data_IF_203782251341
#
_entry.id   IF_203782251341
#
_cell.length_a   1.000
_cell.length_b   1.000
_cell.length_c   1.000
_cell.angle_alpha   90.00
_cell.angle_beta   90.00
_cell.angle_gamma   90.00
#
_symmetry.space_group_name_H-M   'P 1'
#
loop_
_entity.id
_entity.type
_entity.pdbx_description
1 polymer ?
#
# COMPACT_ATOMS: atom_id res chain seq x y z
N UNK A 1 -39.04 13.85 -56.19
CA UNK A 1 -39.06 12.62 -55.01
C UNK A 1 -37.40 11.86 -54.79
N UNK A 2 -37.13 12.41 -53.34
CA UNK A 2 -36.16 11.86 -52.44
C UNK A 2 -35.11 11.25 -52.93
N UNK A 3 -33.90 12.02 -53.02
CA UNK A 3 -32.69 12.38 -52.30
C UNK A 3 -32.04 11.15 -51.52
N UNK A 4 -31.41 10.00 -51.20
CA UNK A 4 -31.08 9.41 -50.41
C UNK A 4 -30.07 9.71 -49.80
N UNK A 5 -29.79 10.14 -48.79
CA UNK A 5 -29.02 10.97 -48.23
C UNK A 5 -27.61 9.91 -47.63
N UNK A 6 -26.68 10.57 -47.76
CA UNK A 6 -24.81 9.91 -47.50
C UNK A 6 -24.99 10.74 -46.50
N UNK A 7 -25.12 9.57 -45.08
CA UNK A 7 -24.51 9.86 -43.86
C UNK A 7 -23.28 9.57 -44.22
N UNK A 8 -22.44 11.11 -44.11
CA UNK A 8 -21.46 10.84 -43.63
C UNK A 8 -21.15 10.53 -42.27
N UNK A 9 -20.70 9.77 -41.60
CA UNK A 9 -20.49 9.40 -40.50
C UNK A 9 -18.66 10.14 -39.97
N UNK A 10 -19.16 11.38 -39.52
CA UNK A 10 -17.71 12.04 -39.20
C UNK A 10 -17.39 11.49 -37.86
N UNK A 11 -16.66 10.06 -37.52
CA UNK A 11 -16.06 10.17 -36.78
C UNK A 11 -14.90 11.18 -35.91
N UNK A 12 -15.26 12.20 -34.98
CA UNK A 12 -14.85 13.04 -34.78
C UNK A 12 -14.08 12.17 -33.23
N UNK A 13 -12.99 11.74 -33.67
CA UNK A 13 -11.21 11.59 -32.94
C UNK A 13 -11.42 12.66 -32.17
N UNK A 14 -12.11 12.96 -30.95
CA UNK A 14 -11.59 13.74 -30.08
C UNK A 14 -10.23 13.33 -29.82
N UNK A 15 -9.03 13.66 -29.91
CA UNK A 15 -7.31 13.93 -29.64
C UNK A 15 -7.78 14.38 -27.93
N UNK A 16 -8.26 13.92 -27.20
CA UNK A 16 -7.25 14.21 -25.88
C UNK A 16 -6.02 14.42 -25.61
N UNK A 17 -5.31 15.82 -25.86
CA UNK A 17 -4.09 16.33 -26.19
C UNK A 17 -4.10 16.11 -24.19
N UNK A 18 -3.65 15.49 -23.91
CA UNK A 18 -3.06 15.27 -22.90
C UNK A 18 -1.88 16.37 -22.32
N UNK A 19 -2.05 17.42 -22.48
CA UNK A 19 -0.94 18.90 -21.79
C UNK A 19 -0.12 18.14 -21.60
N UNK A 20 1.14 17.71 -22.27
CA UNK A 20 2.41 17.77 -21.33
C UNK A 20 2.84 19.13 -20.95
N UNK A 21 2.55 19.57 -20.30
CA UNK A 21 3.05 21.19 -19.62
C UNK A 21 4.27 21.11 -18.75
N UNK A 22 4.74 19.80 -18.10
CA UNK A 22 5.15 19.75 -16.96
C UNK A 22 6.78 20.01 -17.36
N UNK A 23 7.12 19.00 -18.40
CA UNK A 23 9.11 19.74 -18.44
C UNK A 23 8.73 20.69 -19.17
N UNK A 24 7.96 21.62 -19.91
CA UNK A 24 8.32 22.75 -20.59
C UNK A 24 8.72 23.86 -19.56
N UNK A 25 8.47 24.12 -18.55
CA UNK A 25 8.78 24.95 -17.23
C UNK A 25 10.00 24.24 -16.37
N UNK A 26 11.37 23.63 -17.00
CA UNK A 26 12.47 23.24 -16.67
C UNK A 26 13.47 24.26 -17.21
N UNK A 27 13.78 25.49 -16.45
CA UNK A 27 15.17 26.07 -16.25
C UNK A 27 16.51 25.72 -15.95
N UNK A 28 17.38 25.32 -16.69
CA UNK A 28 18.69 24.71 -16.01
C UNK A 28 19.37 25.77 -15.03
N UNK A 29 20.04 25.48 -14.11
CA UNK A 29 20.27 26.39 -13.24
C UNK A 29 21.89 26.79 -13.26
N UNK A 30 22.50 25.49 -14.14
CA UNK A 30 24.00 25.23 -14.56
C UNK A 30 24.36 25.14 -15.65
N UNK A 31 25.03 26.07 -16.61
CA UNK A 31 25.76 25.78 -17.52
C UNK A 31 26.32 24.24 -17.86
N UNK A 32 26.47 23.45 -16.76
CA UNK A 32 26.99 22.31 -16.73
C UNK A 32 25.67 21.44 -16.37
N UNK A 33 24.66 21.69 -16.67
CA UNK A 33 23.34 21.14 -16.15
C UNK A 33 23.13 19.69 -17.30
N UNK A 34 22.74 18.78 -17.07
CA UNK A 34 22.33 17.20 -17.58
C UNK A 34 20.99 17.79 -19.02
N UNK A 35 21.46 17.62 -20.16
CA UNK A 35 20.52 18.15 -21.33
C UNK A 35 19.30 16.69 -21.05
N UNK A 36 17.97 17.35 -21.18
CA UNK A 36 16.63 16.88 -21.00
C UNK A 36 16.73 15.84 -21.93
N UNK A 37 15.95 14.92 -22.35
CA UNK A 37 15.74 14.02 -23.39
C UNK A 37 13.71 13.62 -23.64
N UNK A 38 14.32 12.43 -23.99
CA UNK A 38 12.71 11.96 -23.79
C UNK A 38 12.37 10.84 -22.80
N UNK A 39 13.36 10.25 -22.40
CA UNK A 39 13.56 9.39 -21.49
C UNK A 39 14.43 9.67 -19.94
N UNK A 40 13.36 10.43 -18.96
CA UNK A 40 14.20 11.01 -17.92
C UNK A 40 12.91 10.71 -16.29
N UNK A 41 13.82 11.23 -15.59
CA UNK A 41 13.32 11.00 -14.55
C UNK A 41 13.60 13.26 -13.54
N UNK A 42 12.01 13.51 -13.25
CA UNK A 42 12.20 14.40 -12.54
C UNK A 42 11.67 14.81 -11.34
N UNK A 43 12.96 15.32 -10.08
CA UNK A 43 12.56 14.94 -9.11
C UNK A 43 11.75 16.46 -8.77
N UNK A 44 10.84 17.18 -8.01
CA UNK A 44 10.58 18.39 -7.98
C UNK A 44 10.69 17.74 -6.20
N UNK A 45 11.57 19.31 -6.00
CA UNK A 45 11.60 19.76 -4.12
C UNK A 45 11.89 20.62 -3.63
N UNK A 46 11.68 20.86 -2.57
CA UNK A 46 12.12 22.46 -2.03
C UNK A 46 13.10 22.62 -1.06
N UNK A 47 14.01 22.79 -1.61
CA UNK A 47 15.55 22.90 -0.75
C UNK A 47 15.06 23.39 1.03
N UNK A 48 14.80 24.04 1.22
CA UNK A 48 14.23 24.25 2.74
C UNK A 48 13.53 23.27 3.76
N UNK A 49 13.24 22.26 2.97
CA UNK A 49 12.72 20.81 3.74
C UNK A 49 14.02 20.04 3.49
N UNK A 50 14.17 19.99 4.98
CA UNK A 50 15.41 18.44 5.45
C UNK A 50 14.99 17.44 4.25
N UNK A 51 13.52 16.69 4.71
CA UNK A 51 13.57 15.64 3.98
C UNK A 51 13.46 16.00 2.21
N UNK A 52 12.71 16.67 1.57
CA UNK A 52 13.23 16.97 0.29
C UNK A 52 15.15 16.42 -0.18
N UNK A 53 15.43 17.17 0.80
CA UNK A 53 16.93 16.90 0.65
C UNK A 53 17.68 16.06 0.65
N UNK A 54 16.85 14.89 1.71
CA UNK A 54 17.46 13.70 1.96
C UNK A 54 16.81 12.82 0.50
N UNK A 55 15.68 13.01 0.27
CA UNK A 55 14.96 12.49 -0.90
C UNK A 55 15.88 12.82 -2.16
N UNK A 56 16.64 13.81 -2.32
CA UNK A 56 17.55 14.28 -3.22
C UNK A 56 18.71 13.79 -3.52
N UNK A 57 19.32 13.30 -2.64
CA UNK A 57 20.53 12.63 -2.09
C UNK A 57 20.06 11.22 -2.62
N UNK A 58 19.00 10.37 -2.13
CA UNK A 58 18.71 9.22 -2.98
C UNK A 58 18.41 9.18 -3.97
N UNK A 59 18.08 10.17 -4.42
CA UNK A 59 17.46 10.01 -5.68
C UNK A 59 18.78 10.35 -7.07
N UNK A 60 19.86 11.32 -6.33
CA UNK A 60 21.25 11.35 -7.51
C UNK A 60 21.55 10.15 -7.39
N UNK A 61 21.55 8.90 -6.23
CA UNK A 61 22.57 7.92 -6.19
C UNK A 61 21.97 6.93 -6.86
N UNK A 62 20.49 6.55 -6.65
CA UNK A 62 19.81 5.72 -7.73
C UNK A 62 20.36 6.01 -8.75
N UNK A 63 20.02 7.16 -9.93
CA UNK A 63 20.34 7.64 -11.08
C UNK A 63 21.76 7.78 -11.27
N UNK A 64 22.62 7.13 -10.29
CA UNK A 64 24.13 7.13 -10.79
C UNK A 64 24.05 5.17 -10.88
N UNK A 65 22.93 4.62 -10.51
CA UNK A 65 23.16 3.51 -11.08
C UNK A 65 22.43 3.01 -12.45
N UNK A 66 22.22 4.01 -12.73
CA UNK A 66 21.10 3.79 -14.32
C UNK A 66 21.33 4.56 -15.12
N UNK A 67 22.89 4.99 -15.87
CA UNK A 67 23.50 6.08 -16.26
C UNK A 67 22.88 6.16 -18.07
N UNK A 68 22.06 5.36 -18.52
CA UNK A 68 20.89 5.69 -19.50
C UNK A 68 19.99 6.66 -19.22
N UNK A 69 19.09 6.89 -18.27
CA UNK A 69 18.22 7.50 -17.69
C UNK A 69 18.92 8.96 -17.18
N UNK A 70 18.10 10.13 -18.34
CA UNK A 70 18.49 11.55 -17.81
C UNK A 70 17.39 11.98 -16.21
N UNK A 71 18.83 12.26 -15.07
CA UNK A 71 17.83 12.40 -14.11
C UNK A 71 18.01 14.03 -13.55
N UNK A 72 16.93 14.64 -12.95
CA UNK A 72 16.76 16.32 -12.93
C UNK A 72 16.49 16.26 -11.73
N UNK A 73 17.06 17.25 -10.63
CA UNK A 73 16.26 17.64 -9.76
C UNK A 73 15.99 19.20 -9.91
N UNK A 74 14.45 19.37 -10.21
CA UNK A 74 13.68 20.70 -9.89
C UNK A 74 13.12 21.38 -8.96
N UNK A 75 13.93 22.15 -8.88
CA UNK A 75 13.66 23.38 -7.13
C UNK A 75 12.63 24.03 -7.49
N UNK A 76 11.66 23.67 -6.54
CA UNK A 76 10.48 24.31 -6.65
C UNK A 76 9.65 25.29 -5.27
N UNK A 77 10.61 25.78 -5.05
CA UNK A 77 10.71 26.77 -3.80
C UNK A 77 10.45 28.07 -4.45
N UNK A 78 10.39 29.27 -3.28
CA UNK A 78 10.71 30.36 -3.86
C UNK A 78 12.18 30.92 -3.78
N UNK A 79 12.91 30.02 -3.60
CA UNK A 79 14.21 30.20 -3.37
C UNK A 79 15.15 30.66 -4.89
N UNK A 80 15.55 31.97 -4.61
CA UNK A 80 16.45 32.45 -5.50
C UNK A 80 17.42 31.56 -6.51
N UNK A 81 17.76 31.80 -7.26
CA UNK A 81 18.42 30.41 -8.40
C UNK A 81 20.34 31.43 -7.68
N UNK A 82 20.20 31.60 -7.37
CA UNK A 82 21.90 32.49 -6.91
C UNK A 82 21.50 31.75 -5.23
N UNK A 83 21.22 31.69 -4.45
CA UNK A 83 20.87 31.25 -2.69
C UNK A 83 20.88 29.38 -3.23
N UNK A 84 20.14 28.50 -4.51
CA UNK A 84 19.87 27.56 -4.47
C UNK A 84 21.42 27.27 -4.90
N UNK A 85 22.07 27.74 -6.18
CA UNK A 85 23.17 27.25 -6.44
C UNK A 85 24.45 27.65 -5.70
N UNK A 86 24.09 28.13 -4.88
CA UNK A 86 25.62 28.61 -3.76
C UNK A 86 25.46 27.07 -2.98
N UNK A 87 24.52 26.75 -2.19
CA UNK A 87 24.23 25.64 -1.18
C UNK A 87 24.64 24.07 -1.86
N UNK A 88 24.85 23.80 -3.42
CA UNK A 88 24.79 23.34 -4.11
C UNK A 88 26.41 23.00 -4.37
N UNK A 89 26.99 24.25 -4.62
CA UNK A 89 28.50 24.11 -5.30
C UNK A 89 29.46 23.63 -4.75
N UNK A 90 30.17 23.18 -5.49
CA UNK A 90 31.39 22.09 -5.11
C UNK A 90 30.65 20.92 -4.49
N UNK A 91 29.84 20.36 -4.86
CA UNK A 91 29.22 18.70 -4.48
C UNK A 91 29.02 17.99 -5.81
N UNK A 92 29.29 18.59 -6.52
CA UNK A 92 29.14 18.32 -8.36
C UNK A 92 27.53 17.23 -8.62
N UNK A 93 26.41 18.02 -7.94
CA UNK A 93 25.18 18.15 -7.99
C UNK A 93 24.88 19.51 -8.78
N UNK A 94 25.41 19.64 -8.79
CA UNK A 94 24.83 21.23 -9.52
C UNK A 94 24.43 21.32 -11.49
N UNK A 95 24.95 19.45 -11.37
CA UNK A 95 24.61 19.46 -13.24
C UNK A 95 23.50 18.84 -12.94
N UNK A 96 22.47 18.41 -12.55
CA UNK A 96 21.33 17.44 -12.11
C UNK A 96 20.04 18.97 -11.45
N UNK A 97 20.82 20.53 -11.49
CA UNK A 97 19.78 21.12 -11.09
C UNK A 97 19.23 22.00 -12.03
N UNK A 98 18.18 21.91 -11.80
CA UNK A 98 16.90 22.96 -12.36
C UNK A 98 15.67 23.53 -11.67
N UNK A 99 15.27 24.96 -12.25
CA UNK A 99 14.34 25.59 -11.56
C UNK A 99 13.38 24.62 -12.35
N UNK A 100 11.81 24.67 -11.25
CA UNK A 100 11.01 24.18 -12.19
C UNK A 100 9.46 24.42 -11.52
N UNK A 101 8.29 24.52 -11.65
CA UNK A 101 7.03 24.94 -10.93
C UNK A 101 6.78 23.37 -10.41
N UNK A 102 6.41 22.97 -9.49
CA UNK A 102 5.42 22.09 -9.26
C UNK A 102 3.83 22.85 -8.53
N UNK A 103 2.99 22.37 -9.27
CA UNK A 103 1.38 22.80 -9.19
C UNK A 103 0.91 21.43 -7.82
N UNK A 104 1.47 21.00 -7.53
CA UNK A 104 1.41 19.39 -6.37
C UNK A 104 2.57 19.60 -5.44
N UNK A 105 2.06 18.76 -4.54
CA UNK A 105 2.72 19.00 -3.18
C UNK A 105 4.05 17.78 -3.17
N UNK A 106 5.14 18.80 -2.67
CA UNK A 106 6.07 18.10 -2.56
C UNK A 106 6.78 17.43 -1.57
N UNK A 107 7.53 16.55 -1.89
CA UNK A 107 8.86 16.41 -2.32
C UNK A 107 7.46 15.12 -3.92
N UNK A 108 8.04 15.38 -4.93
CA UNK A 108 7.15 14.76 -5.93
C UNK A 108 8.16 14.07 -7.43
N UNK A 109 8.13 12.85 -8.06
CA UNK A 109 9.10 12.36 -9.14
C UNK A 109 7.92 12.21 -9.92
N UNK A 110 8.10 12.25 -11.36
CA UNK A 110 7.37 12.31 -12.53
C UNK A 110 8.47 11.07 -13.48
N UNK A 111 8.29 9.89 -14.40
CA UNK A 111 8.86 9.69 -14.77
C UNK A 111 8.53 9.17 -16.33
N UNK A 112 9.06 9.55 -17.17
CA UNK A 112 9.15 9.99 -18.85
C UNK A 112 9.71 9.18 -19.67
N UNK A 113 8.52 8.27 -20.43
CA UNK A 113 9.31 7.78 -21.53
C UNK A 113 8.73 7.95 -22.82
N UNK A 114 9.76 8.04 -24.06
CA UNK A 114 9.30 8.56 -25.01
C UNK A 114 8.84 9.97 -25.20
N UNK A 115 8.71 10.68 -23.78
CA UNK A 115 8.15 12.32 -23.25
C UNK A 115 6.78 11.54 -23.15
N UNK A 116 6.42 10.46 -22.85
CA UNK A 116 5.08 10.65 -22.22
C UNK A 116 5.10 10.21 -20.69
N UNK A 117 4.30 10.97 -19.82
CA UNK A 117 4.71 10.22 -18.39
C UNK A 117 3.93 9.05 -18.07
N UNK A 118 4.62 8.29 -17.81
CA UNK A 118 4.29 6.57 -17.12
C UNK A 118 4.43 6.30 -16.11
N UNK A 119 4.55 7.44 -15.25
CA UNK A 119 4.25 7.09 -13.30
C UNK A 119 4.82 8.27 -12.82
N UNK A 120 4.36 8.27 -11.36
CA UNK A 120 4.78 9.55 -10.43
C UNK A 120 4.85 8.81 -9.35
N UNK A 121 5.79 9.48 -8.45
CA UNK A 121 5.48 9.12 -6.88
C UNK A 121 5.20 10.36 -5.89
N UNK A 122 4.27 10.34 -5.54
CA UNK A 122 3.88 11.29 -4.22
C UNK A 122 4.38 11.19 -2.99
N UNK A 123 4.05 12.68 -2.43
CA UNK A 123 4.35 12.68 -0.98
C UNK A 123 3.74 11.85 -0.28
N UNK A 124 4.59 11.06 0.37
CA UNK A 124 4.22 9.50 1.11
C UNK A 124 4.21 8.34 0.57
N UNK A 125 4.66 8.49 -0.86
CA UNK A 125 5.24 7.40 -1.14
C UNK A 125 6.12 6.77 -0.88
N UNK A 126 6.18 5.48 -1.36
CA UNK A 126 8.10 4.58 -1.22
C UNK A 126 8.91 5.23 -2.16
N UNK A 127 9.73 6.18 -1.95
CA UNK A 127 10.85 7.06 -3.03
C UNK A 127 11.36 5.47 -3.09
N UNK A 128 12.14 5.00 -2.09
CA UNK A 128 13.04 4.01 -1.83
C UNK A 128 12.99 3.13 -3.31
N UNK A 129 11.65 2.56 -3.35
CA UNK A 129 12.06 1.13 -3.81
C UNK A 129 11.38 1.57 -4.89
N UNK A 130 10.06 2.60 -5.44
CA UNK A 130 9.80 2.64 -6.56
C UNK A 130 10.71 3.53 -7.64
N UNK A 131 11.35 4.28 -7.21
CA UNK A 131 12.35 5.66 -8.26
C UNK A 131 13.29 4.35 -8.49
N UNK A 132 14.05 2.86 -7.93
CA UNK A 132 14.79 1.97 -8.67
C UNK A 132 13.73 1.48 -9.81
N UNK A 133 12.96 1.11 -9.92
CA UNK A 133 11.47 0.28 -10.07
C UNK A 133 11.42 1.23 -11.58
N UNK A 134 11.23 2.25 -11.57
CA UNK A 134 10.83 3.38 -12.55
C UNK A 134 11.80 3.58 -13.71
N UNK A 135 13.38 3.85 -12.49
CA UNK A 135 14.62 4.16 -13.58
C UNK A 135 14.93 2.78 -14.42
N UNK A 136 15.01 1.39 -13.73
CA UNK A 136 15.29 0.21 -14.44
C UNK A 136 14.37 0.41 -15.46
N UNK A 137 13.14 0.77 -15.62
CA UNK A 137 11.96 0.47 -16.82
C UNK A 137 12.29 1.73 -17.36
N UNK A 138 12.62 2.96 -17.52
CA UNK A 138 13.23 3.97 -18.39
C UNK A 138 14.63 3.23 -18.74
N UNK A 139 15.37 2.86 -18.12
CA UNK A 139 16.78 2.29 -18.88
C UNK A 139 16.32 1.40 -20.09
N UNK A 140 15.35 0.29 -19.78
CA UNK A 140 14.78 -0.67 -21.00
C UNK A 140 15.41 -2.01 -19.63
N UNK A 141 16.12 -2.51 -18.74
CA UNK A 141 16.19 -3.14 -17.94
C UNK A 141 14.80 -3.95 -17.48
N UNK A 142 14.04 -3.83 -17.43
CA UNK A 142 12.78 -4.57 -17.23
C UNK A 142 12.00 -3.73 -17.95
N UNK A 143 10.59 -4.57 -18.28
CA UNK A 143 9.58 -4.80 -19.01
C UNK A 143 8.45 -3.53 -17.95
N UNK A 144 7.50 -3.50 -19.09
CA UNK A 144 5.89 -3.01 -17.76
C UNK A 144 5.27 -3.33 -17.43
N UNK A 145 4.97 -5.01 -17.35
CA UNK A 145 4.11 -5.73 -16.85
C UNK A 145 5.86 -6.28 -15.43
N UNK A 146 6.68 -6.37 -15.69
CA UNK A 146 7.48 -6.30 -14.47
C UNK A 146 7.73 -4.95 -13.61
N UNK A 147 7.37 -4.09 -14.08
CA UNK A 147 7.44 -2.51 -13.49
C UNK A 147 5.67 -2.51 -12.35
N UNK A 148 4.72 -3.08 -12.91
CA UNK A 148 3.33 -3.25 -12.55
C UNK A 148 3.52 -4.18 -11.43
N UNK A 149 4.46 -5.38 -11.26
CA UNK A 149 5.03 -6.15 -9.91
C UNK A 149 5.47 -5.68 -9.37
N UNK A 150 6.58 -4.89 -9.54
CA UNK A 150 7.49 -3.85 -8.45
C UNK A 150 6.72 -2.98 -7.74
N UNK A 151 5.63 -2.41 -8.65
CA UNK A 151 4.74 -1.11 -7.40
C UNK A 151 3.94 -1.59 -7.13
N UNK A 152 3.07 -3.40 -7.62
CA UNK A 152 2.21 -3.98 -6.27
C UNK A 152 2.45 -4.50 -5.16
N UNK A 153 4.26 -4.99 -5.55
CA UNK A 153 4.84 -5.20 -4.02
C UNK A 153 5.24 -4.10 -2.91
N UNK A 154 5.41 -2.97 -3.54
CA UNK A 154 5.75 -1.68 -2.92
C UNK A 154 4.99 -1.21 -2.26
N UNK A 155 3.41 -1.15 -2.82
CA UNK A 155 2.41 -0.77 -1.93
C UNK A 155 1.97 -2.06 -0.90
N UNK A 156 2.33 -3.06 -1.01
CA UNK A 156 1.73 -4.06 -0.44
C UNK A 156 2.69 -4.32 0.36
N UNK A 157 3.93 -3.65 0.64
CA UNK A 157 4.91 -3.81 1.70
C UNK A 157 5.04 -2.53 2.30
N UNK A 158 4.52 -1.05 1.99
CA UNK A 158 4.44 -0.25 2.72
C UNK A 158 2.84 -0.10 3.84
N UNK A 159 2.15 -1.09 3.19
CA UNK A 159 0.89 -1.14 3.73
C UNK A 159 1.27 -2.14 5.02
N UNK A 160 2.03 -3.18 4.95
CA UNK A 160 2.52 -3.96 5.76
C UNK A 160 3.23 -3.15 6.45
N UNK A 161 4.17 -2.19 6.44
CA UNK A 161 5.08 -1.61 7.14
C UNK A 161 4.17 -0.54 7.92
N UNK A 162 2.88 0.12 7.77
CA UNK A 162 2.17 1.32 8.03
C UNK A 162 0.98 0.08 9.38
N UNK A 163 0.75 -1.24 9.01
CA UNK A 163 0.17 -2.03 9.98
C UNK A 163 0.84 -1.60 11.40
N UNK A 164 1.76 -2.58 11.49
CA UNK A 164 3.08 -2.65 12.74
C UNK A 164 2.59 -1.32 13.59
N UNK A 165 2.82 -0.22 13.20
CA UNK A 165 2.60 0.96 14.07
C UNK A 165 1.12 0.94 14.03
N UNK A 166 0.30 1.02 12.93
CA UNK A 166 -0.93 0.98 13.63
C UNK A 166 -1.44 0.29 15.02
N UNK A 167 -1.36 -0.74 14.37
CA UNK A 167 -1.06 -2.07 15.30
C UNK A 167 -0.96 -1.80 16.96
N UNK A 168 0.34 -0.92 16.94
CA UNK A 168 0.73 -0.58 18.72
C UNK A 168 0.13 0.59 19.01
N UNK A 169 -0.36 1.25 17.87
CA UNK A 169 -1.19 2.88 18.23
C UNK A 169 -2.59 1.85 18.92
N UNK A 170 -3.35 1.37 18.10
CA UNK A 170 -4.53 0.67 18.96
C UNK A 170 -4.56 -0.22 20.06
N UNK A 171 -3.51 -0.64 20.43
CA UNK A 171 -3.45 -1.73 21.51
C UNK A 171 -3.09 -0.58 22.42
N UNK A 172 -1.85 0.68 22.64
CA UNK A 172 -2.10 2.03 23.35
C UNK A 172 -3.20 2.22 23.63
N UNK A 173 -4.42 2.30 22.60
CA UNK A 173 -5.64 3.25 22.73
C UNK A 173 -6.56 1.85 23.82
N UNK A 174 -6.51 0.59 23.55
CA UNK A 174 -7.15 -0.47 24.57
C UNK A 174 -6.42 -0.98 25.87
N UNK A 175 -5.39 -0.38 26.29
CA UNK A 175 -4.71 -0.47 27.57
C UNK A 175 -5.40 0.78 28.13
N UNK A 176 -5.52 2.23 27.35
CA UNK A 176 -6.24 3.04 28.30
C UNK A 176 -7.57 2.95 28.19
N UNK A 177 -8.32 1.53 27.74
CA UNK A 177 -9.72 2.04 28.40
C UNK A 177 -10.24 2.01 26.72
N UNK A 178 -9.77 2.72 25.42
CA UNK A 178 -10.57 3.30 24.44
C UNK A 178 -10.87 2.46 23.25
N UNK A 179 -11.45 1.94 23.76
CA UNK A 179 -12.09 0.30 22.54
C UNK A 179 -12.36 0.96 21.77
N UNK A 180 -13.52 1.86 21.44
CA UNK A 180 -14.46 2.58 20.27
C UNK A 180 -13.32 3.16 19.28
N UNK A 181 -12.22 3.90 20.07
CA UNK A 181 -11.14 4.24 19.33
C UNK A 181 -10.29 3.63 18.43
N UNK A 182 -9.99 2.31 19.39
CA UNK A 182 -8.91 1.25 18.86
C UNK A 182 -9.01 0.81 17.91
N UNK A 183 -11.13 0.13 17.75
CA UNK A 183 -11.94 -0.40 17.00
C UNK A 183 -11.86 0.84 15.34
N UNK A 184 -11.82 2.19 15.66
CA UNK A 184 -12.20 2.80 15.02
C UNK A 184 -10.82 3.59 13.61
N UNK A 185 -9.38 3.07 14.50
CA UNK A 185 -8.20 3.12 14.15
C UNK A 185 -8.02 1.86 13.05
N UNK A 186 -8.83 0.29 13.35
CA UNK A 186 -8.61 -0.77 12.93
C UNK A 186 -9.52 -0.53 11.50
N UNK A 187 -10.98 -0.01 11.26
CA UNK A 187 -11.43 0.17 10.15
C UNK A 187 -10.52 1.54 9.33
N UNK A 188 -9.91 2.31 9.83
CA UNK A 188 -8.93 2.83 8.82
C UNK A 188 -8.07 1.94 7.95
N UNK A 189 -7.69 0.73 8.42
CA UNK A 189 -6.90 -0.64 7.46
C UNK A 189 -7.86 -1.15 6.58
N UNK A 190 -7.41 -0.69 5.72
CA UNK A 190 -7.73 -1.64 4.04
C UNK A 190 -7.72 -3.01 4.34
N UNK A 191 -8.61 -3.94 3.88
CA UNK A 191 -8.46 -5.10 4.03
C UNK A 191 -7.82 -6.07 2.32
N UNK A 192 -8.08 -5.24 1.35
CA UNK A 192 -8.40 -5.37 0.01
C UNK A 192 -7.06 -5.78 -0.40
N UNK A 193 -5.47 -5.58 0.21
CA UNK A 193 -4.54 -5.46 0.21
C UNK A 193 -3.45 -6.18 0.75
N UNK A 194 -4.01 -6.86 1.94
CA UNK A 194 -3.95 -7.52 2.73
C UNK A 194 -3.40 -9.42 2.26
N UNK A 195 -2.54 -9.64 2.42
CA UNK A 195 -2.17 -11.01 2.67
C UNK A 195 -2.81 -12.10 3.48
N UNK A 196 -3.06 -13.48 3.66
CA UNK A 196 -3.46 -14.28 4.70
C UNK A 196 -3.41 -14.03 6.16
N UNK A 197 -1.62 -13.30 6.19
CA UNK A 197 -1.34 -13.17 7.73
C UNK A 197 -1.55 -11.92 8.04
N UNK A 198 -1.97 -11.05 7.38
CA UNK A 198 -2.14 -9.29 7.63
C UNK A 198 -3.68 -9.66 8.04
N UNK A 199 -4.70 -10.51 7.12
CA UNK A 199 -6.15 -10.69 7.12
C UNK A 199 -6.52 -11.32 8.89
N UNK A 200 -5.56 -12.51 8.55
CA UNK A 200 -5.33 -13.22 10.51
C UNK A 200 -4.75 -12.41 11.58
N UNK A 201 -4.08 -11.13 11.33
CA UNK A 201 -3.65 -10.15 12.50
C UNK A 201 -4.99 -8.95 13.21
N UNK A 202 -5.58 -8.98 11.50
CA UNK A 202 -6.75 -7.97 11.84
C UNK A 202 -8.10 -8.37 12.31
N UNK A 203 -8.25 -9.67 11.94
CA UNK A 203 -9.20 -10.42 12.79
C UNK A 203 -9.47 -10.45 14.09
N UNK A 204 -7.78 -11.28 14.37
CA UNK A 204 -7.58 -11.38 15.38
C UNK A 204 -7.58 -10.38 16.61
N UNK A 205 -7.64 -8.75 15.91
CA UNK A 205 -7.09 -8.03 16.34
C UNK A 205 -9.04 -7.41 16.90
N UNK A 206 -10.05 -7.61 15.75
CA UNK A 206 -11.35 -7.39 16.10
C UNK A 206 -12.03 -7.99 17.35
N UNK A 207 -11.20 -9.24 17.29
CA UNK A 207 -11.73 -10.64 18.21
C UNK A 207 -11.14 -9.89 19.35
N UNK A 208 -10.16 -9.24 19.65
CA UNK A 208 -9.99 -9.06 21.02
C UNK A 208 -10.24 -7.61 21.56
N UNK A 209 -11.11 -6.94 20.46
CA UNK A 209 -12.06 -5.59 20.91
C UNK A 209 -13.24 -5.98 20.88
N UNK A 210 -13.69 -7.20 21.01
CA UNK A 210 -15.01 -7.84 21.29
C UNK A 210 -15.48 -7.26 20.16
N UNK A 211 -15.46 -7.38 19.02
CA UNK A 211 -16.21 -6.89 17.46
C UNK A 211 -15.95 -8.00 16.17
N UNK A 212 -16.75 -8.86 17.20
CA UNK A 212 -16.70 -10.18 16.02
C UNK A 212 -17.66 -10.46 14.96
N UNK A 213 -18.15 -9.47 14.77
CA UNK A 213 -18.91 -9.38 13.22
C UNK A 213 -18.25 -9.04 12.40
N UNK A 214 -17.15 -7.85 12.90
CA UNK A 214 -15.92 -7.65 12.01
C UNK A 214 -14.91 -8.12 11.87
N UNK A 215 -14.68 -8.64 12.76
CA UNK A 215 -13.92 -10.10 12.67
C UNK A 215 -14.03 -10.85 11.77
N UNK A 216 -15.37 -11.52 11.71
CA UNK A 216 -16.22 -12.72 10.61
C UNK A 216 -16.09 -12.01 8.91
N UNK A 217 -16.22 -10.34 8.77
CA UNK A 217 -16.48 -10.17 7.93
C UNK A 217 -14.93 -10.17 7.34
N UNK A 218 -13.68 -9.90 8.14
CA UNK A 218 -12.25 -9.48 7.42
C UNK A 218 -12.08 -11.00 7.16
N UNK A 219 -12.13 -11.86 7.70
CA UNK A 219 -11.51 -13.24 8.14
C UNK A 219 -11.99 -14.44 7.00
N UNK A 220 -13.65 -13.71 6.58
CA UNK A 220 -14.10 -14.30 5.61
C UNK A 220 -13.16 -14.35 4.13
N UNK A 221 -12.52 -13.68 4.18
CA UNK A 221 -11.55 -12.84 2.93
C UNK A 221 -10.49 -13.90 2.83
N UNK A 222 -10.46 -14.78 3.44
CA UNK A 222 -9.06 -15.43 3.64
C UNK A 222 -9.41 -17.17 3.45
N UNK A 223 -8.01 -17.66 2.61
CA UNK A 223 -8.63 -19.11 2.54
C UNK A 223 -7.48 -20.06 3.63
N UNK A 224 -6.92 -19.32 4.45
CA UNK A 224 -6.18 -19.59 5.44
C UNK A 224 -7.04 -20.72 6.38
N UNK A 225 -6.92 -21.92 6.61
CA UNK A 225 -7.28 -22.90 7.86
C UNK A 225 -7.42 -21.75 9.02
N UNK A 226 -6.10 -20.85 10.08
CA UNK A 226 -6.27 -20.28 10.88
C UNK A 226 -7.54 -19.05 10.64
N UNK A 227 -7.11 -18.92 9.68
CA UNK A 227 -8.86 -18.03 9.21
C UNK A 227 -9.93 -18.03 9.68
N UNK A 228 -10.14 -19.71 8.66
CA UNK A 228 -11.08 -20.14 9.01
C UNK A 228 -11.57 -20.69 10.67
N UNK A 229 -10.43 -21.23 11.00
CA UNK A 229 -10.78 -21.13 12.54
C UNK A 229 -11.10 -19.77 13.01
N UNK A 230 -10.33 -18.63 12.74
CA UNK A 230 -11.11 -17.55 13.91
C UNK A 230 -12.47 -17.09 13.53
N UNK A 231 -12.57 -17.10 12.52
CA UNK A 231 -14.09 -17.26 11.47
C UNK A 231 -14.81 -17.61 12.07
N UNK A 232 -14.45 -18.70 12.77
CA UNK A 232 -15.84 -19.77 13.38
C UNK A 232 -15.88 -19.34 14.24
N UNK A 233 -14.44 -19.08 15.42
CA UNK A 233 -14.50 -18.55 16.88
C UNK A 233 -15.67 -16.89 16.81
N UNK A 234 -15.27 -16.22 15.79
CA UNK A 234 -15.42 -14.68 15.19
C UNK A 234 -17.46 -15.06 15.54
N UNK A 235 -18.10 -16.10 14.45
CA UNK A 235 -19.32 -16.33 14.30
C UNK A 235 -19.93 -16.90 15.43
N UNK A 236 -19.51 -17.32 16.80
CA UNK A 236 -19.68 -18.00 18.22
C UNK A 236 -19.97 -16.84 18.53
N UNK A 237 -18.61 -15.85 19.26
CA UNK A 237 -18.64 -14.95 19.91
C UNK A 237 -19.82 -13.60 19.51
N UNK A 238 -20.20 -13.45 18.20
CA UNK A 238 -21.17 -13.01 17.46
C UNK A 238 -22.87 -13.95 17.81
N UNK A 239 -22.76 -15.21 18.58
CA UNK A 239 -24.25 -15.42 18.68
C UNK A 239 -24.45 -16.59 17.31
N UNK A 240 -24.13 -16.52 16.29
CA UNK A 240 -24.11 -17.21 15.17
C UNK A 240 -23.83 -18.70 14.87
N UNK A 241 -24.71 -19.52 16.23
CA UNK A 241 -24.01 -21.05 16.16
C UNK A 241 -24.15 -21.82 14.90
N UNK A 242 -25.30 -21.70 14.12
CA UNK A 242 -25.22 -22.48 13.26
C UNK A 242 -23.94 -22.53 11.91
N UNK A 243 -23.31 -21.22 11.76
CA UNK A 243 -22.25 -21.01 11.20
C UNK A 243 -20.87 -21.31 11.86
N UNK A 244 -21.46 -21.34 12.75
CA UNK A 244 -19.52 -21.08 13.64
C UNK A 244 -19.71 -22.68 13.85
N UNK A 245 -20.54 -23.73 13.82
CA UNK A 245 -20.41 -25.17 14.06
C UNK A 245 -20.03 -25.69 12.87
N UNK A 246 -20.86 -25.37 11.44
CA UNK A 246 -20.63 -25.75 10.15
C UNK A 246 -18.91 -25.15 9.90
N UNK A 247 -18.62 -24.12 10.28
CA UNK A 247 -17.42 -23.67 10.32
C UNK A 247 -15.91 -24.23 10.69
N UNK A 248 -16.08 -24.77 12.11
CA UNK A 248 -15.45 -25.02 13.34
C UNK A 248 -15.91 -26.79 12.63
N UNK A 249 -16.58 -27.38 12.45
CA UNK A 249 -17.02 -28.67 12.19
C UNK A 249 -16.21 -29.39 10.65
N UNK A 250 -15.98 -28.24 10.05
CA UNK A 250 -15.20 -28.43 8.73
C UNK A 250 -13.37 -28.36 8.70
N UNK A 251 -13.35 -28.06 10.07
CA UNK A 251 -12.13 -28.17 10.16
C UNK A 251 -11.27 -29.59 10.92
N UNK A 252 -12.42 -30.31 11.27
CA UNK A 252 -12.17 -31.54 12.20
C UNK A 252 -11.07 -32.29 10.99
N UNK A 253 -10.36 -32.82 11.80
CA UNK A 253 -8.87 -33.74 10.92
C UNK A 253 -7.76 -32.93 10.08
N UNK A 254 -7.85 -31.51 10.14
CA UNK A 254 -7.03 -30.76 9.46
C UNK A 254 -6.40 -29.68 10.08
N UNK A 255 -7.45 -29.06 11.18
CA UNK A 255 -6.81 -28.10 12.06
C UNK A 255 -5.86 -28.62 12.99
N UNK A 256 -4.64 -28.00 13.15
CA UNK A 256 -3.44 -28.91 13.71
C UNK A 256 -3.74 -28.82 15.54
N UNK A 257 -4.04 -27.52 16.11
CA UNK A 257 -4.16 -27.65 17.70
C UNK A 257 -6.15 -28.41 17.55
N UNK A 258 -6.39 -29.85 17.47
CA UNK A 258 -7.33 -30.19 17.69
C UNK A 258 -7.83 -29.82 19.40
N UNK A 259 -7.55 -29.68 20.39
CA UNK A 259 -7.78 -29.42 21.48
C UNK A 259 -8.53 -27.72 21.63
N UNK A 260 -8.22 -27.00 20.69
CA UNK A 260 -8.70 -25.69 20.64
C UNK A 260 -9.77 -25.69 19.75
N UNK A 261 -9.81 -26.44 18.75
CA UNK A 261 -11.21 -26.55 18.24
C UNK A 261 -12.58 -27.62 18.42
N UNK A 262 -11.91 -28.27 19.61
CA UNK A 262 -12.52 -29.26 20.20
C UNK A 262 -13.29 -28.34 21.28
N UNK A 263 -12.32 -27.68 22.08
CA UNK A 263 -13.27 -26.27 22.85
C UNK A 263 -14.19 -25.71 22.53
N UNK A 264 -14.14 -25.02 21.15
CA UNK A 264 -14.98 -24.17 20.57
C UNK A 264 -15.93 -25.20 20.09
N UNK A 265 -15.80 -25.97 19.52
CA UNK A 265 -16.90 -26.61 19.09
C UNK A 265 -17.72 -27.57 20.25
N UNK A 266 -17.12 -27.56 21.54
CA UNK A 266 -17.81 -28.34 22.55
C UNK A 266 -18.70 -26.81 23.21
N UNK A 267 -18.13 -25.31 23.18
CA UNK A 267 -18.65 -24.40 23.56
C UNK A 267 -20.12 -24.18 22.49
N UNK A 268 -19.78 -24.17 21.23
CA UNK A 268 -20.76 -24.00 20.10
C UNK A 268 -22.07 -24.38 20.84
N UNK A 269 -21.72 -26.17 20.63
CA UNK A 269 -22.82 -27.18 21.20
C UNK A 269 -23.65 -26.96 22.83
N UNK A 270 -22.66 -26.08 23.42
CA UNK A 270 -23.24 -25.70 24.93
C UNK A 270 -24.36 -24.94 24.60
N UNK A 271 -23.67 -23.75 23.81
CA UNK A 271 -24.69 -22.39 23.72
C UNK A 271 -26.13 -22.93 22.81
N UNK A 272 -26.15 -23.79 21.41
CA UNK A 272 -27.11 -24.31 20.56
C UNK A 272 -28.42 -24.91 21.43
N UNK A 273 -27.28 -25.79 23.20
CA UNK A 273 -28.31 -26.50 23.83
C UNK A 273 -28.30 -27.85 23.53
N UNK A 274 -26.98 -28.29 22.63
CA UNK A 274 -26.83 -29.65 22.11
C UNK A 274 -25.95 -30.38 22.72
N UNK A 275 -27.13 -31.15 24.30
CA UNK A 275 -25.49 -31.25 25.35
C UNK A 275 -25.09 -32.34 24.77
N UNK A 276 -26.07 -33.25 23.83
CA UNK A 276 -25.76 -34.44 23.40
C UNK A 276 -24.26 -34.75 23.15
N UNK A 277 -23.66 -33.77 22.09
CA UNK A 277 -23.15 -33.76 20.88
C UNK A 277 -21.65 -32.88 21.98
N UNK A 278 -22.03 -32.15 22.61
CA UNK A 278 -21.24 -31.50 23.44
C UNK A 278 -20.23 -32.32 24.45
N UNK A 279 -20.97 -33.27 25.34
CA UNK A 279 -20.82 -34.51 25.85
C UNK A 279 -20.19 -35.48 25.01
N UNK A 280 -19.68 -35.45 24.02
CA UNK A 280 -19.19 -36.10 23.17
C UNK A 280 -18.00 -36.14 22.88
N UNK A 281 -17.71 -34.49 22.98
CA UNK A 281 -16.05 -33.93 23.04
C UNK A 281 -15.75 -33.89 24.23
N UNK A 282 -14.32 -34.58 24.52
CA UNK A 282 -13.66 -34.82 25.06
C UNK A 282 -12.48 -34.18 24.93
N UNK A 283 -12.02 -32.94 26.22
CA UNK A 283 -10.86 -32.68 26.72
C UNK A 283 -9.98 -32.81 27.45
N UNK A 284 -8.74 -32.42 27.20
CA UNK A 284 -7.91 -33.25 28.64
C UNK A 284 -8.19 -32.03 29.70
N UNK A 285 -8.00 -33.10 30.66
CA UNK A 285 -8.41 -32.73 32.68
C UNK A 285 -7.55 -31.06 32.77
N UNK A 286 -7.89 -30.51 32.89
CA UNK A 286 -7.45 -28.56 33.19
C UNK A 286 -7.01 -28.16 31.89
N UNK A 287 -7.68 -28.60 30.98
CA UNK A 287 -7.50 -27.69 29.67
C UNK A 287 -8.04 -26.33 29.67
N UNK A 288 -6.99 -25.41 29.61
CA UNK A 288 -6.99 -24.10 29.69
C UNK A 288 -6.61 -23.23 28.23
N UNK A 289 -7.55 -22.54 27.72
CA UNK A 289 -7.33 -22.15 25.96
C UNK A 289 -6.19 -20.79 26.21
N UNK A 290 -6.10 -20.41 27.72
CA UNK A 290 -4.85 -19.28 27.31
C UNK A 290 -3.72 -20.16 28.03
N UNK A 291 -3.16 -20.62 27.78
CA UNK A 291 -1.99 -21.30 28.20
C UNK A 291 -1.50 -22.06 26.79
N UNK A 292 -0.44 -21.41 26.29
CA UNK A 292 0.08 -21.62 24.96
C UNK A 292 0.42 -22.72 24.51
#
# INVERSE_FOLDING_TARGET
>A
MKIYLRLLLTVIVSVCFVNIASAKELKKLSASAVEMNKDMAVLYFDSNRRLDLSIMAEFIQYCSEHADVVCICAESSDAKEADIMESFKGTGDEKYLYKGVSDKPLPRMEFLKDSELVGTIEKGGSFAILTDAYLSFLAGEIDKANLMTKIDEAESAEEFKKIVPRMRFVHMLAKKGQIDSAIKELDKMSAYNLDNKGILMLGEAYLRFKAPEKAAAILSKCDDIDCTFYKGVAEYLAGNMDAALNTLQGLRGIYSDVNKLNYFLKKTYEAKGDMKHADEIRLPENYNINSD
#
